data_IF_591893786051
#
_entry.id   IF_591893786051
#
_cell.length_a   1.000
_cell.length_b   1.000
_cell.length_c   1.000
_cell.angle_alpha   90.00
_cell.angle_beta   90.00
_cell.angle_gamma   90.00
#
_symmetry.space_group_name_H-M   'P 1'
#
loop_
_entity.id
_entity.type
_entity.pdbx_description
1 polymer ?
#
# COMPACT_ATOMS: atom_id res chain seq x y z
N UNK A 1 -4.30 -18.12 9.16
CA UNK A 1 -4.01 -17.01 10.86
C UNK A 1 -4.12 -15.49 9.76
N UNK A 2 -3.64 -15.21 9.20
CA UNK A 2 -3.42 -13.96 8.52
C UNK A 2 -4.38 -12.73 8.33
N UNK A 3 -5.58 -13.35 7.81
CA UNK A 3 -6.80 -12.50 7.88
C UNK A 3 -7.24 -12.05 8.90
N UNK A 4 -7.00 -12.79 9.85
CA UNK A 4 -8.37 -11.84 10.78
C UNK A 4 -6.81 -10.64 11.53
N UNK A 5 -5.60 -10.56 11.41
CA UNK A 5 -4.74 -10.04 12.20
C UNK A 5 -5.22 -8.46 10.96
N UNK A 6 -5.02 -8.80 9.61
CA UNK A 6 -5.77 -8.17 8.73
C UNK A 6 -6.90 -7.42 9.13
N UNK A 7 -7.77 -7.88 9.18
CA UNK A 7 -9.16 -7.70 9.62
C UNK A 7 -9.02 -6.71 10.81
N UNK A 8 -8.36 -6.59 11.86
CA UNK A 8 -7.69 -6.16 12.95
C UNK A 8 -7.37 -4.92 12.64
N UNK A 9 -6.28 -5.11 11.57
CA UNK A 9 -5.79 -3.82 11.41
C UNK A 9 -6.34 -2.61 10.17
N UNK A 10 -7.47 -2.75 9.24
CA UNK A 10 -8.27 -2.72 8.61
C UNK A 10 -9.20 -1.96 9.45
N UNK A 11 -9.69 -2.62 10.59
CA UNK A 11 -11.00 -2.39 11.26
C UNK A 11 -9.90 -1.18 12.28
N UNK A 12 -9.06 -0.96 12.61
CA UNK A 12 -8.42 -0.39 13.17
C UNK A 12 -8.13 1.57 12.72
N UNK A 13 -7.59 1.40 11.32
CA UNK A 13 -7.30 2.02 10.61
C UNK A 13 -8.97 2.86 9.70
N UNK A 14 -9.97 2.17 9.71
CA UNK A 14 -10.70 2.60 9.57
C UNK A 14 -11.48 3.33 10.60
N UNK A 15 -11.25 2.90 11.98
CA UNK A 15 -11.97 3.73 12.85
C UNK A 15 -11.02 5.01 13.49
N UNK A 16 -9.67 4.97 13.14
CA UNK A 16 -8.87 5.84 12.90
C UNK A 16 -9.04 7.36 12.03
N UNK A 17 -9.26 6.56 10.74
CA UNK A 17 -9.56 7.77 9.56
C UNK A 17 -10.72 7.81 8.86
N UNK A 18 -11.76 7.20 9.31
CA UNK A 18 -13.27 7.09 8.90
C UNK A 18 -13.30 6.58 7.71
N UNK A 19 -12.44 6.09 6.60
CA UNK A 19 -12.58 5.24 5.50
C UNK A 19 -12.75 4.24 5.35
N UNK A 20 -13.13 4.08 4.41
CA UNK A 20 -13.48 2.50 4.02
C UNK A 20 -12.28 1.67 3.22
N UNK A 21 -11.93 0.55 4.10
CA UNK A 21 -11.61 -0.53 3.18
C UNK A 21 -11.91 -1.07 1.86
N UNK A 22 -10.72 -0.91 1.23
CA UNK A 22 -10.77 -1.61 -0.56
C UNK A 22 -9.92 -2.52 -0.43
N UNK A 23 -10.32 -3.61 -0.60
CA UNK A 23 -9.17 -5.02 -1.06
C UNK A 23 -8.36 -5.00 -2.50
N UNK A 24 -7.59 -4.77 -2.41
CA UNK A 24 -6.77 -5.06 -3.77
C UNK A 24 -6.45 -5.93 -3.79
N UNK A 25 -6.70 -6.71 -5.54
CA UNK A 25 -6.02 -8.21 -5.94
C UNK A 25 -4.43 -7.75 -6.48
N UNK A 26 -4.29 -9.22 -6.74
CA UNK A 26 -3.14 -9.20 -7.46
C UNK A 26 -3.69 -8.78 -8.85
N UNK A 27 -2.88 -7.38 -9.93
CA UNK A 27 -2.80 -6.76 -10.93
C UNK A 27 -3.83 -5.74 -10.86
N UNK A 28 -4.03 -5.39 -9.47
CA UNK A 28 -4.82 -4.08 -9.29
C UNK A 28 -3.67 -2.55 -9.26
N UNK A 29 -4.65 -1.70 -10.41
CA UNK A 29 -3.70 -0.44 -10.19
C UNK A 29 -3.93 -0.21 -8.26
N UNK A 30 -2.94 0.74 -8.28
CA UNK A 30 -2.91 1.60 -6.67
C UNK A 30 -2.35 2.68 -7.12
N UNK A 31 -3.19 4.07 -6.90
CA UNK A 31 -2.74 5.28 -7.32
C UNK A 31 -3.00 6.53 -6.09
N UNK A 32 -2.46 5.67 -5.08
CA UNK A 32 -2.63 6.39 -3.65
C UNK A 32 -1.54 7.17 -2.82
N UNK A 33 -1.82 7.82 -1.80
CA UNK A 33 -0.79 8.19 -1.27
C UNK A 33 -0.42 7.43 -0.09
N UNK A 34 0.80 6.68 -0.09
CA UNK A 34 1.43 5.87 0.71
C UNK A 34 1.17 6.81 2.32
N UNK A 35 0.95 6.22 3.24
CA UNK A 35 0.60 6.68 4.72
C UNK A 35 1.33 6.24 5.61
N UNK A 36 1.90 4.71 6.32
CA UNK A 36 2.18 3.99 6.96
C UNK A 36 2.75 2.42 6.68
N UNK A 37 3.94 2.41 7.06
CA UNK A 37 3.56 0.59 7.39
C UNK A 37 2.88 0.02 8.41
N UNK A 38 2.51 -1.56 8.05
CA UNK A 38 2.09 -2.16 9.08
C UNK A 38 2.85 -3.38 8.89
N UNK A 39 3.03 -3.37 9.69
CA UNK A 39 3.63 -4.98 10.37
C UNK A 39 2.87 -6.19 10.30
N UNK A 40 2.75 -6.82 9.89
CA UNK A 40 1.64 -8.38 10.05
C UNK A 40 2.82 -9.33 10.34
N UNK A 41 2.38 -10.58 11.21
CA UNK A 41 3.25 -11.57 11.80
C UNK A 41 3.92 -12.51 11.06
N UNK A 42 3.84 -12.45 9.57
CA UNK A 42 4.73 -12.86 8.27
C UNK A 42 5.26 -11.97 7.23
N UNK A 43 4.28 -11.03 7.16
CA UNK A 43 4.83 -9.93 6.68
C UNK A 43 4.62 -8.07 6.51
N UNK A 44 5.18 -7.48 6.28
CA UNK A 44 5.20 -6.10 6.47
C UNK A 44 4.06 -5.96 5.23
N UNK A 45 3.31 -4.89 5.23
CA UNK A 45 2.43 -4.58 4.31
C UNK A 45 2.16 -2.70 4.45
N UNK A 46 2.30 -2.18 3.00
CA UNK A 46 1.95 -0.57 3.55
C UNK A 46 0.55 -0.67 2.96
N UNK A 47 -0.06 0.84 3.79
CA UNK A 47 -1.66 1.20 3.54
C UNK A 47 -0.87 2.21 2.93
N UNK A 48 -2.07 2.40 1.66
CA UNK A 48 -1.91 3.34 1.22
C UNK A 48 -4.04 4.15 0.77
N UNK A 49 -3.42 5.17 0.67
CA UNK A 49 -5.17 5.84 1.33
C UNK A 49 -5.38 6.94 0.56
N UNK A 50 -6.49 7.31 -0.24
CA UNK A 50 -7.19 8.80 -0.90
C UNK A 50 -8.08 8.97 -0.11
N UNK A 51 -8.87 10.04 -0.71
CA UNK A 51 -9.94 10.92 0.14
C UNK A 51 -11.04 9.84 0.81
N UNK A 52 -11.04 9.28 0.28
CA UNK A 52 -12.40 7.64 0.63
C UNK A 52 -12.14 6.88 1.01
N UNK A 53 -10.85 6.17 0.55
CA UNK A 53 -11.10 4.81 0.91
C UNK A 53 -9.25 4.67 1.21
N UNK A 54 -8.95 2.99 1.57
CA UNK A 54 -7.47 3.35 1.87
C UNK A 54 -7.75 1.44 1.39
N UNK A 55 -6.15 1.33 1.50
CA UNK A 55 -6.28 -0.38 0.95
C UNK A 55 -4.53 -0.69 1.30
N UNK A 56 -4.62 -1.31 1.57
CA UNK A 56 -3.25 -2.16 2.31
C UNK A 56 -2.15 -3.07 0.96
N UNK A 57 -1.12 -2.83 0.37
CA UNK A 57 -0.48 -3.49 -0.47
C UNK A 57 0.80 -4.29 -0.10
N UNK A 58 1.26 -4.74 -0.70
CA UNK A 58 2.45 -5.75 -0.44
C UNK A 58 3.75 -4.88 0.04
N UNK A 59 4.48 -4.70 1.13
CA UNK A 59 5.58 -4.26 1.27
C UNK A 59 6.63 -4.06 0.24
N UNK A 60 7.19 -2.88 -0.30
CA UNK A 60 7.68 -3.26 -1.14
C UNK A 60 9.21 -2.04 -0.65
N UNK A 61 10.52 -1.93 -0.72
CA UNK A 61 11.60 -1.09 -0.52
C UNK A 61 11.35 0.22 -0.98
N UNK A 62 11.16 0.60 -1.91
CA UNK A 62 10.89 1.81 -2.72
C UNK A 62 9.81 2.69 -1.79
N UNK A 63 9.39 2.37 -1.06
CA UNK A 63 8.38 2.95 -0.03
C UNK A 63 8.54 3.31 1.44
N UNK A 64 9.75 2.71 1.86
CA UNK A 64 10.86 3.01 2.91
C UNK A 64 10.78 4.74 2.86
N UNK A 65 11.52 5.55 1.71
CA UNK A 65 11.79 6.82 1.68
C UNK A 65 10.43 7.82 0.67
N UNK A 66 9.14 7.09 1.07
CA UNK A 66 7.75 7.62 0.23
C UNK A 66 6.96 7.66 1.01
N UNK A 67 6.98 7.61 2.47
CA UNK A 67 5.87 7.87 3.16
C UNK A 67 5.29 9.75 2.91
N UNK A 68 4.06 10.09 2.57
CA UNK A 68 3.33 11.07 2.74
C UNK A 68 3.17 11.03 1.17
N UNK A 69 3.88 10.31 0.21
CA UNK A 69 3.93 10.69 -1.02
C UNK A 69 2.82 9.64 -1.78
N UNK A 70 2.89 10.15 -3.01
CA UNK A 70 1.85 9.66 -4.13
C UNK A 70 2.81 8.49 -4.87
N UNK A 71 1.83 7.19 -4.67
CA UNK A 71 2.42 5.76 -5.33
C UNK A 71 1.60 5.77 -6.38
N UNK A 72 2.09 5.04 -7.32
CA UNK A 72 1.03 4.52 -7.98
C UNK A 72 1.73 3.22 -8.97
N UNK A 73 1.17 2.19 -8.70
CA UNK A 73 1.79 0.76 -9.64
C UNK A 73 1.02 -0.36 -9.55
N UNK A 74 0.64 -1.28 -9.64
CA UNK A 74 0.20 -2.56 -9.97
C UNK A 74 0.41 -3.76 -8.56
N UNK A 75 -0.32 -4.12 -8.16
CA UNK A 75 -0.06 -5.27 -7.13
C UNK A 75 -0.10 -6.64 -8.14
N UNK A 76 1.78 -6.74 -7.69
CA UNK A 76 2.01 -8.17 -8.04
C UNK A 76 2.11 -9.13 -7.30
N UNK A 77 1.85 -10.24 -7.81
CA UNK A 77 2.28 -10.81 -6.55
C UNK A 77 3.64 -11.57 -5.70
N UNK A 78 3.16 -12.14 -4.42
CA UNK A 78 4.01 -11.99 -3.55
C UNK A 78 5.72 -11.85 -3.38
N UNK A 79 5.87 -12.05 -4.50
CA UNK A 79 7.62 -11.88 -4.85
C UNK A 79 7.70 -10.66 -5.92
N UNK A 80 6.91 -9.88 -6.44
CA UNK A 80 7.74 -9.32 -6.88
C UNK A 80 6.08 -7.89 -7.37
N UNK A 81 6.24 -6.82 -5.90
CA UNK A 81 5.41 -5.69 -6.23
C UNK A 81 6.04 -4.58 -6.97
N UNK A 82 4.86 -4.29 -7.98
CA UNK A 82 5.42 -3.12 -9.41
C UNK A 82 5.18 -1.75 -8.86
N UNK A 83 5.34 -1.24 -7.19
CA UNK A 83 4.78 -0.45 -7.06
C UNK A 83 5.71 0.92 -7.51
N UNK A 84 5.75 1.66 -8.41
CA UNK A 84 6.60 2.70 -8.24
C UNK A 84 5.74 3.68 -7.76
N UNK A 85 7.25 4.52 -7.12
CA UNK A 85 6.67 6.36 -6.43
C UNK A 85 6.49 6.88 -7.44
N UNK A 86 5.68 7.80 -7.27
CA UNK A 86 5.71 9.34 -8.14
C UNK A 86 6.03 10.32 -7.43
N UNK A 87 7.13 10.28 -7.33
CA UNK A 87 7.92 11.78 -6.63
C UNK A 87 7.52 13.24 -7.60
N UNK A 88 6.56 14.07 -7.10
CA UNK A 88 6.35 15.58 -8.12
C UNK A 88 7.51 15.91 -9.12
N UNK A 89 8.31 15.56 -9.26
CA UNK A 89 9.43 15.66 -10.59
C UNK A 89 9.97 14.31 -11.35
N UNK A 90 9.33 14.37 -12.24
CA UNK A 90 9.71 12.96 -13.09
C UNK A 90 10.80 12.56 -13.26
N UNK A 91 10.70 10.88 -13.07
CA UNK A 91 11.48 9.99 -13.72
C UNK A 91 11.04 8.90 -12.88
N UNK A 92 10.23 7.33 -13.45
CA UNK A 92 10.29 6.67 -13.45
C UNK A 92 11.41 5.98 -13.37
N UNK A 93 12.14 5.15 -12.30
CA UNK A 93 12.93 4.42 -12.13
C UNK A 93 12.56 2.73 -12.27
N UNK A 94 12.44 2.38 -13.87
CA UNK A 94 12.73 1.00 -14.04
C UNK A 94 13.69 0.37 -13.66
N UNK A 95 14.28 -0.38 -12.53
CA UNK A 95 15.42 -1.14 -12.69
C UNK A 95 15.08 -2.28 -13.53
N UNK A 96 15.99 -2.75 -14.77
CA UNK A 96 16.30 -3.46 -15.68
C UNK A 96 16.98 -4.57 -14.36
#
# INVERSE_FOLDING_TARGET
MEQREVNKVVATISSETGKKFRQVRKDDKVEDVYSKPVELASCRYAVVENAKEFSHVPWCSVLEHSKGKFVSGVVGGAAYPEILVKNGRGRFLRKQ
#
